data_IF_821630414127
#
_entry.id   IF_821630414127
#
_cell.length_a   1.000
_cell.length_b   1.000
_cell.length_c   1.000
_cell.angle_alpha   90.00
_cell.angle_beta   90.00
_cell.angle_gamma   90.00
#
_symmetry.space_group_name_H-M   'P 1'
#
loop_
_entity.id
_entity.type
_entity.pdbx_description
1 polymer ?
#
# COMPACT_ATOMS: atom_id res chain seq x y z
N UNK A 1 15.63 -10.83 -14.05
CA UNK A 1 15.23 -9.31 -14.62
C UNK A 1 13.37 -8.70 -13.77
N UNK A 2 12.29 -9.52 -13.78
CA UNK A 2 11.12 -9.07 -14.23
C UNK A 2 11.18 -8.85 -12.63
N UNK A 3 11.47 -9.73 -11.46
CA UNK A 3 11.55 -9.57 -10.44
C UNK A 3 12.02 -8.41 -10.04
N UNK A 4 13.22 -8.21 -10.15
CA UNK A 4 14.28 -6.60 -9.38
C UNK A 4 13.37 -5.71 -9.98
N UNK A 5 12.68 -5.27 -10.93
CA UNK A 5 11.81 -4.57 -11.94
C UNK A 5 11.06 -4.33 -11.32
N UNK A 6 9.98 -5.46 -10.73
CA UNK A 6 8.68 -5.66 -10.00
C UNK A 6 8.57 -4.76 -8.33
N UNK A 7 9.57 -5.52 -7.75
CA UNK A 7 10.31 -5.07 -6.72
C UNK A 7 10.70 -3.50 -6.23
N UNK A 8 11.56 -3.08 -7.42
CA UNK A 8 11.74 -1.78 -7.25
C UNK A 8 10.70 -0.45 -7.73
N UNK A 9 9.80 -0.73 -8.45
CA UNK A 9 8.56 -0.26 -8.83
C UNK A 9 7.68 -0.15 -7.59
N UNK A 10 7.52 -1.13 -7.00
CA UNK A 10 6.65 -1.34 -5.77
C UNK A 10 7.34 -0.57 -4.66
N UNK A 11 8.96 -0.85 -4.57
CA UNK A 11 9.51 0.09 -3.78
C UNK A 11 9.23 2.09 -3.92
N UNK A 12 9.69 1.97 -5.11
CA UNK A 12 9.59 3.60 -5.77
C UNK A 12 7.90 4.23 -5.20
N UNK A 13 6.84 3.08 -5.69
CA UNK A 13 5.64 3.61 -5.30
C UNK A 13 5.28 3.49 -3.77
N UNK A 14 5.58 2.63 -2.76
CA UNK A 14 5.64 2.68 -1.71
C UNK A 14 5.90 3.62 -0.90
N UNK A 15 7.47 4.26 -1.42
CA UNK A 15 8.33 5.48 -0.77
C UNK A 15 7.40 6.88 -1.11
N UNK A 16 6.53 6.97 -2.16
CA UNK A 16 6.13 8.02 -2.32
C UNK A 16 5.03 7.81 -2.19
N UNK A 17 4.24 7.02 -1.72
CA UNK A 17 2.73 6.57 -1.24
C UNK A 17 3.08 6.79 0.79
N UNK A 18 4.05 5.99 1.24
CA UNK A 18 4.86 6.83 2.52
C UNK A 18 4.28 8.11 3.10
N UNK A 19 5.25 9.10 1.95
CA UNK A 19 6.04 10.44 2.05
C UNK A 19 3.99 10.79 1.70
N UNK A 20 3.38 10.88 0.80
CA UNK A 20 1.72 11.52 0.61
C UNK A 20 1.29 11.22 2.30
N UNK A 21 0.91 10.12 2.84
CA UNK A 21 0.79 10.02 3.98
C UNK A 21 1.08 10.73 5.34
N UNK A 22 2.25 10.84 5.21
CA UNK A 22 3.27 11.58 5.90
C UNK A 22 2.88 12.69 6.52
N UNK A 23 2.80 13.65 4.85
CA UNK A 23 3.17 15.09 4.40
C UNK A 23 1.32 15.51 4.40
N UNK A 24 0.68 14.77 4.32
CA UNK A 24 -1.10 14.94 4.79
C UNK A 24 -1.94 15.14 5.75
N UNK A 25 -0.94 14.20 6.76
CA UNK A 25 -1.41 13.84 8.33
C UNK A 25 -1.60 15.55 8.50
N UNK A 26 -0.76 16.00 8.43
CA UNK A 26 -0.60 17.75 9.32
C UNK A 26 -1.50 18.47 8.88
N UNK A 27 -1.67 18.44 7.52
CA UNK A 27 -2.38 19.37 5.93
C UNK A 27 -3.83 19.26 6.44
N UNK A 28 -4.63 20.07 5.47
CA UNK A 28 -5.90 20.30 5.74
C UNK A 28 -6.67 19.82 5.29
N UNK A 29 -7.64 18.82 5.68
CA UNK A 29 -8.93 17.88 4.91
C UNK A 29 -10.00 18.66 4.25
N UNK A 30 -9.80 19.80 5.08
CA UNK A 30 -10.72 21.00 4.82
C UNK A 30 -11.00 21.86 4.94
N UNK A 31 -10.84 23.05 3.51
CA UNK A 31 -10.61 24.61 3.22
C UNK A 31 -11.83 25.55 2.84
N UNK A 32 -11.91 26.99 3.98
CA UNK A 32 -13.26 27.14 3.96
C UNK A 32 -13.20 28.13 2.78
N UNK A 33 -14.17 28.02 1.87
CA UNK A 33 -15.10 28.36 0.40
C UNK A 33 -16.16 29.13 0.79
N UNK A 34 -16.77 29.70 1.92
CA UNK A 34 -17.58 30.60 1.68
C UNK A 34 -17.69 32.32 2.54
N UNK A 35 -16.88 32.91 1.50
CA UNK A 35 -16.64 34.05 2.12
C UNK A 35 -17.93 35.03 2.96
N UNK A 36 -18.11 35.95 4.07
CA UNK A 36 -16.66 36.38 4.83
C UNK A 36 -16.37 35.33 6.10
N UNK A 37 -17.55 34.02 6.42
CA UNK A 37 -17.53 33.57 7.64
C UNK A 37 -16.31 32.32 7.37
N UNK A 38 -15.92 31.71 6.29
CA UNK A 38 -15.18 30.89 5.97
C UNK A 38 -14.12 31.43 4.74
N UNK A 39 -13.39 32.48 4.93
CA UNK A 39 -12.55 32.59 4.32
C UNK A 39 -11.35 31.78 3.75
N UNK A 40 -10.43 31.27 2.40
CA UNK A 40 -9.68 30.31 1.84
C UNK A 40 -8.66 30.31 2.98
N UNK A 41 -8.46 30.74 3.77
CA UNK A 41 -6.96 31.10 4.30
C UNK A 41 -7.70 29.89 6.04
N UNK A 42 -8.60 29.86 6.15
CA UNK A 42 -9.30 28.95 7.27
C UNK A 42 -9.37 27.61 6.64
N UNK A 43 -8.23 26.65 7.65
CA UNK A 43 -8.50 25.10 7.51
C UNK A 43 -8.53 24.66 8.70
N UNK A 44 -9.35 23.18 8.19
CA UNK A 44 -9.64 22.26 9.17
C UNK A 44 -8.72 21.10 8.98
N UNK A 45 -7.72 20.59 9.54
CA UNK A 45 -7.21 19.40 10.15
C UNK A 45 -7.69 18.19 10.51
N UNK A 46 -7.37 17.57 10.37
CA UNK A 46 -7.80 16.09 11.03
C UNK A 46 -7.26 16.37 12.72
N UNK A 47 -6.49 17.24 12.88
CA UNK A 47 -5.87 17.62 14.26
C UNK A 47 -6.92 19.41 14.90
N UNK A 48 -6.82 19.90 14.29
CA UNK A 48 -7.79 21.04 14.29
C UNK A 48 -7.67 21.98 13.22
N UNK A 49 -8.13 23.71 13.84
CA UNK A 49 -8.67 24.37 13.00
C UNK A 49 -7.35 25.74 12.95
N UNK A 50 -7.07 26.36 11.67
CA UNK A 50 -6.01 27.08 11.48
C UNK A 50 -6.95 28.59 11.49
N UNK A 51 -6.76 29.31 11.23
CA UNK A 51 -6.93 30.94 10.63
C UNK A 51 -6.21 30.99 9.08
N UNK A 52 -4.85 30.67 9.03
CA UNK A 52 -4.10 30.44 7.72
C UNK A 52 -3.99 28.60 7.74
N UNK A 53 -3.96 28.42 6.85
CA UNK A 53 -3.29 27.14 6.45
C UNK A 53 -2.16 26.29 6.88
N UNK A 54 -0.86 27.80 6.50
CA UNK A 54 0.56 27.96 6.69
C UNK A 54 0.71 27.74 8.24
N UNK A 55 0.07 28.07 9.01
CA UNK A 55 0.33 28.29 10.38
C UNK A 55 0.51 26.86 11.51
N UNK A 56 1.70 27.31 12.30
CA UNK A 56 2.33 25.85 13.26
C UNK A 56 0.80 25.94 14.16
N UNK A 57 0.21 27.21 14.77
CA UNK A 57 -0.51 26.80 15.88
C UNK A 57 -1.88 26.59 15.66
N UNK A 58 -2.81 26.15 16.02
CA UNK A 58 -3.70 25.44 16.30
C UNK A 58 -4.69 26.66 16.77
N UNK A 59 -5.88 27.06 16.24
CA UNK A 59 -7.21 28.26 17.07
C UNK A 59 -7.85 27.21 18.35
N UNK A 60 -8.18 26.09 17.89
CA UNK A 60 -8.69 25.12 18.49
C UNK A 60 -8.73 23.33 18.03
N UNK A 61 -8.40 22.99 19.02
CA UNK A 61 -8.38 21.95 18.70
C UNK A 61 -9.70 20.75 18.30
N UNK A 62 -9.57 19.80 17.37
CA UNK A 62 -10.33 19.22 16.16
C UNK A 62 -12.02 18.62 17.23
N UNK A 63 -11.47 18.25 18.92
CA UNK A 63 -12.32 18.04 19.75
C UNK A 63 -13.23 19.14 20.53
N UNK A 64 -12.37 20.52 20.22
CA UNK A 64 -13.22 21.61 20.32
C UNK A 64 -14.30 21.97 19.42
N UNK A 65 -13.58 21.86 18.44
CA UNK A 65 -14.57 22.40 16.93
C UNK A 65 -15.78 21.71 16.71
N UNK A 66 -15.63 20.43 17.10
CA UNK A 66 -16.73 19.49 17.39
C UNK A 66 -17.31 19.06 18.32
N UNK A 67 -17.40 20.26 19.26
CA UNK A 67 -17.88 19.63 20.65
C UNK A 67 -19.43 19.78 20.57
N UNK A 68 -19.93 20.47 19.78
CA UNK A 68 -21.73 19.89 19.80
C UNK A 68 -22.24 18.83 18.63
N UNK A 69 -21.14 18.72 17.99
CA UNK A 69 -20.79 17.58 16.95
C UNK A 69 -20.76 15.91 16.93
N UNK A 70 -21.18 15.18 17.94
CA UNK A 70 -20.53 13.87 18.41
C UNK A 70 -20.41 12.72 17.26
N UNK A 71 -20.99 12.73 17.02
CA UNK A 71 -20.86 12.32 15.02
C UNK A 71 -19.75 12.42 14.22
N UNK A 72 -19.45 13.15 14.15
CA UNK A 72 -18.18 14.46 13.70
C UNK A 72 -16.85 14.39 14.46
N UNK A 73 -17.41 14.35 15.74
CA UNK A 73 -16.29 14.37 16.85
C UNK A 73 -15.32 12.37 16.42
N UNK A 74 -16.71 11.64 16.84
CA UNK A 74 -16.48 10.34 16.62
C UNK A 74 -15.50 10.16 15.55
N UNK A 75 -15.72 10.67 14.36
CA UNK A 75 -15.14 10.22 12.70
C UNK A 75 -13.93 10.93 12.91
N UNK A 76 -13.87 12.31 13.64
CA UNK A 76 -12.24 12.64 13.55
C UNK A 76 -11.32 12.34 14.36
N UNK A 77 -11.83 11.49 15.99
CA UNK A 77 -10.84 11.03 16.47
C UNK A 77 -10.45 9.48 16.11
N UNK A 78 -11.17 8.84 15.40
CA UNK A 78 -11.49 7.45 14.55
C UNK A 78 -10.09 8.07 13.71
N UNK A 79 -10.27 8.81 12.71
CA UNK A 79 -9.72 9.07 11.44
C UNK A 79 -8.17 9.54 11.85
N UNK A 80 -7.92 10.21 13.05
CA UNK A 80 -6.55 11.00 13.56
C UNK A 80 -5.90 9.14 14.20
N UNK A 81 -6.66 8.63 15.00
CA UNK A 81 -5.97 7.47 15.16
C UNK A 81 -5.10 6.38 14.08
N UNK A 82 -6.14 6.12 13.06
CA UNK A 82 -5.98 5.57 11.78
C UNK A 82 -5.14 6.25 10.87
N UNK A 83 -4.58 7.43 10.91
CA UNK A 83 -3.93 8.10 10.05
C UNK A 83 -2.44 7.90 10.24
N UNK A 84 -2.37 8.12 12.29
CA UNK A 84 -1.48 7.60 12.45
C UNK A 84 -0.41 6.66 12.73
N UNK A 85 -1.50 5.37 12.62
CA UNK A 85 -1.34 4.28 12.28
C UNK A 85 -1.08 3.73 11.16
N UNK A 86 -1.58 4.29 9.51
CA UNK A 86 -1.28 4.40 8.55
C UNK A 86 -0.03 4.85 8.07
N UNK A 87 0.29 5.36 8.69
CA UNK A 87 2.26 6.28 8.76
C UNK A 87 3.20 5.22 9.17
N UNK A 88 2.80 4.46 10.39
CA UNK A 88 3.59 2.83 10.55
C UNK A 88 3.52 1.77 9.53
N UNK A 89 2.60 1.86 9.17
CA UNK A 89 2.39 0.67 8.51
C UNK A 89 2.80 1.04 6.38
N UNK A 90 1.94 2.12 6.43
CA UNK A 90 2.88 2.54 4.88
C UNK A 90 4.49 2.27 5.37
N UNK A 91 4.91 3.06 5.98
CA UNK A 91 6.47 3.33 6.72
C UNK A 91 7.38 1.56 6.68
N UNK A 92 6.72 1.22 7.30
CA UNK A 92 7.59 -0.23 7.64
C UNK A 92 7.15 -1.09 6.43
N UNK A 93 6.08 -1.06 5.28
CA UNK A 93 5.64 -1.73 4.24
C UNK A 93 7.01 -1.08 3.60
N UNK A 94 7.12 0.44 3.71
CA UNK A 94 8.47 0.91 2.85
C UNK A 94 9.71 -0.07 2.82
N UNK A 95 10.18 0.05 4.40
CA UNK A 95 11.21 -0.20 4.97
C UNK A 95 11.43 -2.00 4.49
N UNK A 96 10.56 -2.49 4.72
CA UNK A 96 10.26 -3.96 4.40
C UNK A 96 10.60 -4.31 2.62
N UNK A 97 9.90 -3.12 1.81
CA UNK A 97 10.04 -3.21 0.20
C UNK A 97 11.47 -2.98 -0.05
N UNK A 98 12.20 -2.56 0.63
CA UNK A 98 13.90 -2.00 0.46
C UNK A 98 14.67 -3.23 0.69
N UNK A 99 14.25 -4.14 1.53
CA UNK A 99 14.85 -5.15 2.53
C UNK A 99 14.37 -6.51 1.38
N UNK A 100 13.33 -6.35 0.45
CA UNK A 100 13.03 -6.81 -0.44
C UNK A 100 14.50 -7.79 -1.50
N UNK A 101 14.95 -6.21 -1.72
CA UNK A 101 15.81 -6.20 -2.89
C UNK A 101 17.27 -6.69 -2.42
N UNK A 102 17.43 -6.95 -1.14
CA UNK A 102 18.30 -7.46 -0.72
C UNK A 102 18.40 -9.24 -0.32
N UNK A 103 16.92 -9.77 -0.14
CA UNK A 103 16.48 -10.34 1.16
C UNK A 103 15.22 -11.57 0.40
N UNK A 104 14.97 -12.57 1.16
CA UNK A 104 14.19 -13.40 1.14
C UNK A 104 12.84 -12.87 0.20
N UNK A 105 11.96 -13.91 -0.12
CA UNK A 105 10.83 -13.89 -0.71
C UNK A 105 9.78 -13.94 0.54
N UNK A 106 9.92 -14.60 1.38
CA UNK A 106 8.99 -14.16 2.91
C UNK A 106 8.37 -12.29 2.45
N UNK A 107 9.75 -11.62 2.94
CA UNK A 107 9.01 -10.24 3.22
C UNK A 107 8.07 -9.91 1.99
N UNK A 108 7.81 -10.76 1.21
CA UNK A 108 6.65 -10.05 -0.32
C UNK A 108 5.16 -10.59 0.49
N UNK A 109 5.27 -11.26 0.80
CA UNK A 109 3.58 -11.95 1.80
C UNK A 109 3.50 -10.51 2.73
N UNK A 110 4.49 -10.64 3.60
CA UNK A 110 4.85 -9.52 4.83
C UNK A 110 3.87 -7.76 4.71
N UNK A 111 4.97 -7.32 3.24
CA UNK A 111 4.49 -6.25 2.33
C UNK A 111 3.11 -6.24 1.76
N UNK A 112 2.38 -7.83 1.56
CA UNK A 112 1.40 -7.48 1.10
C UNK A 112 -0.02 -7.28 2.06
N UNK A 113 0.25 -8.15 3.29
CA UNK A 113 -0.71 -7.71 4.47
C UNK A 113 -0.37 -6.48 4.75
N UNK A 114 0.94 -5.80 4.91
CA UNK A 114 0.92 -4.37 5.42
C UNK A 114 -0.27 -3.35 4.26
N UNK A 115 -0.09 -4.17 3.19
CA UNK A 115 -0.64 -3.05 2.01
C UNK A 115 -2.07 -3.38 1.98
N UNK A 116 -2.64 -4.63 2.73
CA UNK A 116 -3.83 -4.80 2.59
C UNK A 116 -4.46 -4.18 3.46
N UNK A 117 -3.62 -4.11 5.01
CA UNK A 117 -4.06 -3.39 6.42
C UNK A 117 -4.11 -1.94 5.93
N UNK A 118 -3.27 -1.31 5.27
CA UNK A 118 -3.09 0.24 4.87
C UNK A 118 -4.38 0.62 3.96
N UNK A 119 -4.99 -0.18 3.48
CA UNK A 119 -6.31 0.11 2.17
C UNK A 119 -7.24 0.16 3.10
N UNK A 120 -7.15 -0.69 4.44
CA UNK A 120 -8.44 -0.71 5.45
C UNK A 120 -8.45 0.46 5.91
N UNK A 121 -7.31 0.91 6.95
CA UNK A 121 -6.84 2.05 7.70
C UNK A 121 -7.06 3.40 7.09
N UNK A 122 -6.10 3.99 5.73
CA UNK A 122 -6.53 5.07 5.46
C UNK A 122 -7.65 5.08 4.60
N UNK A 123 -8.11 4.08 3.94
CA UNK A 123 -9.74 4.09 3.14
C UNK A 123 -10.60 4.70 3.75
N UNK A 124 -10.57 4.47 5.62
CA UNK A 124 -11.67 4.83 6.51
C UNK A 124 -11.10 6.76 6.91
N UNK A 125 -9.68 6.54 6.82
CA UNK A 125 -9.42 8.12 7.40
C UNK A 125 -10.04 9.21 6.24
N UNK A 126 -10.21 8.93 4.51
CA UNK A 126 -10.72 9.67 3.79
C UNK A 126 -12.11 9.10 3.69
N UNK A 127 -12.85 8.28 3.40
CA UNK A 127 -13.90 7.72 3.48
C UNK A 127 -14.69 8.55 4.38
N UNK A 128 -14.07 8.65 5.92
CA UNK A 128 -15.20 9.40 6.65
C UNK A 128 -15.09 10.70 6.82
N UNK A 129 -14.08 11.42 6.33
CA UNK A 129 -14.34 12.77 5.93
C UNK A 129 -14.96 13.03 4.50
N UNK A 130 -15.55 12.18 3.72
CA UNK A 130 -16.37 12.48 2.54
C UNK A 130 -17.91 11.99 3.45
N UNK A 131 -17.57 11.77 4.23
CA UNK A 131 -19.31 11.54 4.93
C UNK A 131 -19.35 13.00 5.89
N UNK A 132 -18.40 12.82 6.54
CA UNK A 132 -18.39 14.67 7.29
C UNK A 132 -18.84 15.72 6.12
N UNK A 133 -18.36 15.66 5.04
CA UNK A 133 -18.43 16.72 3.61
C UNK A 133 -19.67 16.44 3.47
N UNK A 134 -20.74 15.16 3.16
CA UNK A 134 -22.27 15.64 2.39
C UNK A 134 -23.39 15.38 3.94
N UNK A 135 -22.59 14.79 4.97
CA UNK A 135 -23.72 14.08 6.42
C UNK A 135 -23.88 15.33 7.01
N UNK A 136 -25.58 15.74 6.89
CA UNK A 136 -26.37 16.80 7.79
C UNK A 136 -26.23 15.77 9.37
N UNK A 137 -26.11 16.38 10.53
CA UNK A 137 -26.45 15.77 11.76
C UNK A 137 -27.10 16.63 12.39
N UNK A 138 -27.83 17.71 11.79
CA UNK A 138 -29.21 18.71 12.81
C UNK A 138 -28.54 20.10 12.21
N UNK A 139 -29.49 20.99 12.96
CA UNK A 139 -29.51 22.61 12.73
C UNK A 139 -27.74 22.93 13.52
N UNK A 140 -27.66 22.10 14.46
CA UNK A 140 -25.86 23.05 14.88
C UNK A 140 -24.67 22.63 13.90
N UNK A 141 -25.41 21.21 13.21
CA UNK A 141 -23.91 20.20 12.40
C UNK A 141 -24.19 19.80 11.33
N UNK A 142 -25.08 20.90 10.22
CA UNK A 142 -24.67 21.10 9.36
C UNK A 142 -23.40 20.44 8.27
N UNK A 143 -23.88 19.49 6.72
CA UNK A 143 -23.25 19.42 6.11
C UNK A 143 -22.18 20.57 5.50
N UNK A 144 -20.17 19.92 5.85
CA UNK A 144 -19.43 21.07 5.41
C UNK A 144 -19.10 21.32 3.88
N UNK A 145 -20.01 20.58 3.14
CA UNK A 145 -20.06 21.15 1.31
C UNK A 145 -20.62 22.35 1.41
N UNK A 146 -21.65 22.80 1.91
CA UNK A 146 -21.91 23.91 2.22
C UNK A 146 -20.25 25.49 1.99
N UNK A 147 -19.81 25.38 2.96
CA UNK A 147 -18.85 26.42 3.55
C UNK A 147 -17.56 25.59 3.08
N UNK A 148 -17.00 24.66 2.87
CA UNK A 148 -16.02 23.86 2.75
C UNK A 148 -15.97 23.14 1.52
N UNK A 149 -14.47 23.28 0.94
CA UNK A 149 -13.93 22.36 -0.10
C UNK A 149 -12.67 21.38 0.65
N UNK A 150 -12.76 20.24 -0.27
CA UNK A 150 -11.81 19.49 -0.01
C UNK A 150 -10.33 20.28 0.24
N UNK A 151 -9.45 19.63 0.97
CA UNK A 151 -7.80 20.22 1.79
C UNK A 151 -7.07 19.19 0.69
N UNK A 152 -5.88 20.01 0.69
CA UNK A 152 -5.03 18.86 0.08
C UNK A 152 -4.39 18.00 1.13
N UNK A 153 -4.60 18.17 1.66
CA UNK A 153 -4.37 16.76 2.82
C UNK A 153 -5.24 15.53 2.77
N UNK A 154 -6.26 15.64 1.94
CA UNK A 154 -7.46 14.90 1.73
C UNK A 154 -7.38 14.15 0.56
N UNK A 155 -6.28 14.83 -0.70
CA UNK A 155 -6.06 14.41 -1.66
C UNK A 155 -5.21 13.74 -1.31
N UNK A 156 -3.74 13.88 -1.20
CA UNK A 156 -2.75 13.20 -0.65
C UNK A 156 -3.06 11.78 0.46
N UNK A 157 -4.08 12.09 0.94
CA UNK A 157 -4.72 10.35 1.43
C UNK A 157 -5.21 9.37 0.71
N UNK A 158 -6.17 10.51 -0.30
CA UNK A 158 -6.99 9.31 -1.54
C UNK A 158 -5.55 9.06 -2.72
N UNK A 159 -4.64 9.73 -2.86
CA UNK A 159 -3.45 9.66 -3.76
C UNK A 159 -2.43 8.16 -3.60
N UNK A 160 -2.65 8.29 -1.97
CA UNK A 160 -1.44 6.97 -1.49
C UNK A 160 -2.41 5.77 -1.26
N UNK A 161 -3.80 6.31 -1.12
CA UNK A 161 -4.52 5.01 -1.16
C UNK A 161 -4.65 4.52 -2.41
N UNK A 162 -4.86 4.82 -3.55
CA UNK A 162 -4.61 4.90 -4.74
C UNK A 162 -3.50 4.24 -4.88
N UNK A 163 -2.17 4.42 -4.57
CA UNK A 163 -0.99 4.10 -4.70
C UNK A 163 -0.70 2.76 -4.22
N UNK A 164 -1.46 2.44 -3.13
CA UNK A 164 -1.48 1.20 -1.92
C UNK A 164 -2.21 -0.07 -2.98
N UNK A 165 -3.41 0.34 -3.45
CA UNK A 165 -4.01 -0.68 -4.55
C UNK A 165 -2.66 -1.11 -5.44
N UNK A 166 -2.49 0.27 -6.18
CA UNK A 166 -1.28 -0.35 -7.07
C UNK A 166 -0.35 -1.22 -6.70
N UNK A 167 0.21 -1.13 -5.30
CA UNK A 167 1.22 -2.02 -4.84
C UNK A 167 1.22 -2.86 -4.71
N UNK A 168 -0.33 -3.76 -4.34
CA UNK A 168 -1.20 -5.03 -4.13
C UNK A 168 -1.13 -5.37 -5.38
N UNK A 169 -1.19 -4.49 -6.68
CA UNK A 169 -1.45 -5.59 -7.91
C UNK A 169 -0.12 -6.08 -8.00
N UNK A 170 0.89 -5.50 -8.06
CA UNK A 170 2.13 -5.28 -8.58
C UNK A 170 2.79 -6.50 -7.30
N UNK A 171 2.23 -6.73 -5.78
CA UNK A 171 2.99 -7.95 -5.19
C UNK A 171 2.09 -9.08 -5.53
N UNK A 172 1.07 -9.26 -6.32
CA UNK A 172 0.02 -10.27 -6.73
C UNK A 172 0.73 -10.94 -8.01
N UNK A 173 1.27 -9.72 -9.44
CA UNK A 173 1.71 -10.72 -10.35
C UNK A 173 2.68 -11.75 -9.95
N UNK A 174 2.65 -12.85 -10.56
CA UNK A 174 3.06 -13.58 -10.41
C UNK A 174 5.25 -13.57 -10.58
N UNK A 175 5.68 -14.01 -9.89
CA UNK A 175 6.84 -14.28 -9.92
C UNK A 175 7.09 -14.83 -11.22
N UNK A 176 7.46 -14.57 -12.28
CA UNK A 176 7.87 -15.99 -13.30
C UNK A 176 9.23 -16.22 -13.21
N UNK A 177 9.22 -17.24 -12.24
CA UNK A 177 10.26 -17.68 -11.62
C UNK A 177 11.17 -18.65 -13.06
N UNK A 178 12.16 -18.03 -13.71
CA UNK A 178 12.66 -19.23 -15.17
C UNK A 178 13.14 -20.15 -14.49
N UNK A 179 12.87 -20.28 -12.87
CA UNK A 179 13.63 -21.64 -12.83
C UNK A 179 12.94 -23.33 -12.99
N UNK A 180 12.04 -23.03 -12.49
CA UNK A 180 11.69 -24.91 -12.61
C UNK A 180 11.07 -25.02 -14.14
N UNK A 181 10.94 -24.18 -15.46
CA UNK A 181 10.70 -24.84 -16.79
C UNK A 181 12.59 -25.12 -17.56
N UNK A 182 13.19 -24.89 -16.78
CA UNK A 182 14.44 -25.53 -17.03
C UNK A 182 15.26 -26.59 -16.64
N UNK A 183 14.33 -26.77 -15.85
CA UNK A 183 14.45 -28.38 -15.11
C UNK A 183 13.53 -29.45 -15.50
N UNK A 184 12.40 -29.36 -16.25
CA UNK A 184 12.00 -29.90 -16.85
C UNK A 184 12.15 -29.92 -18.64
N UNK A 185 12.95 -29.34 -18.88
CA UNK A 185 14.01 -29.60 -20.27
C UNK A 185 15.19 -30.46 -20.14
N UNK A 186 15.50 -30.34 -19.29
CA UNK A 186 16.97 -31.04 -18.65
C UNK A 186 16.56 -32.52 -18.13
N UNK A 187 15.67 -32.48 -17.86
CA UNK A 187 15.50 -34.39 -17.35
C UNK A 187 14.54 -34.81 -18.43
N UNK A 188 13.82 -33.82 -19.63
CA UNK A 188 13.38 -34.69 -20.91
C UNK A 188 14.52 -34.66 -21.48
N UNK A 189 15.33 -34.20 -21.71
CA UNK A 189 16.58 -34.37 -22.54
C UNK A 189 17.65 -35.42 -22.10
N UNK A 190 17.64 -35.68 -20.80
CA UNK A 190 18.13 -36.92 -20.22
C UNK A 190 17.37 -38.67 -20.16
N UNK A 191 16.20 -38.63 -20.42
CA UNK A 191 15.16 -39.52 -20.22
C UNK A 191 15.81 -40.31 -22.15
N UNK A 192 16.38 -39.69 -22.94
CA UNK A 192 16.25 -39.95 -24.67
C UNK A 192 17.53 -40.28 -25.14
N UNK A 193 18.53 -41.03 -23.84
CA UNK A 193 19.41 -41.59 -24.59
C UNK A 193 19.07 -43.06 -24.46
N UNK A 194 18.91 -44.40 -25.78
CA UNK A 194 18.33 -45.21 -25.85
C UNK A 194 19.55 -46.03 -25.20
N UNK A 195 18.96 -47.40 -24.21
CA UNK A 195 19.66 -48.83 -24.27
C UNK A 195 19.61 -49.43 -25.49
N UNK A 196 20.45 -49.30 -26.34
CA UNK A 196 20.43 -50.16 -27.45
C UNK A 196 21.57 -50.83 -28.44
N UNK A 197 22.77 -50.93 -27.18
CA UNK A 197 23.76 -51.95 -27.93
C UNK A 197 24.26 -51.97 -26.60
N UNK A 198 23.84 -53.68 -25.48
CA UNK A 198 24.43 -54.50 -24.58
C UNK A 198 23.54 -55.33 -24.52
N UNK A 199 23.58 -56.38 -25.59
CA UNK A 199 23.03 -57.63 -25.52
C UNK A 199 23.77 -58.14 -26.81
N UNK A 200 25.26 -58.16 -26.80
CA UNK A 200 25.46 -59.73 -27.43
C UNK A 200 26.66 -60.70 -26.46
N UNK A 201 26.33 -61.84 -26.24
CA UNK A 201 26.46 -62.84 -25.05
C UNK A 201 27.61 -63.86 -25.35
N UNK A 202 28.32 -64.29 -24.76
CA UNK A 202 28.87 -65.04 -24.82
C UNK A 202 28.79 -66.32 -25.56
N UNK A 203 29.50 -66.81 -26.38
CA UNK A 203 30.09 -68.32 -26.62
C UNK A 203 31.43 -68.85 -26.38
N UNK A 204 31.39 -69.52 -25.13
CA UNK A 204 32.68 -70.45 -25.06
C UNK A 204 32.81 -71.60 -26.15
N UNK A 205 33.79 -71.93 -27.13
CA UNK A 205 33.43 -73.14 -27.69
C UNK A 205 35.28 -73.53 -27.87
N UNK A 206 35.69 -74.65 -27.05
CA UNK A 206 36.15 -75.17 -27.40
C UNK A 206 37.80 -75.40 -28.33
N UNK A 207 38.76 -75.53 -27.48
CA UNK A 207 39.22 -77.38 -27.07
C UNK A 207 39.84 -77.89 -28.00
N UNK A 208 41.26 -78.08 -28.77
CA UNK A 208 41.45 -78.81 -29.80
C UNK A 208 42.78 -78.44 -29.46
N UNK A 209 43.56 -79.88 -28.72
CA UNK A 209 44.07 -81.11 -29.44
C UNK A 209 45.18 -81.14 -29.53
N UNK A 210 46.14 -81.55 -28.97
CA UNK A 210 47.50 -82.54 -28.93
C UNK A 210 48.35 -82.40 -30.24
N UNK A 211 49.51 -81.87 -29.78
CA UNK A 211 50.86 -82.43 -30.51
C UNK A 211 51.86 -81.79 -29.54
#
# INVERSE_FOLDING_TARGET
MQYIASTVFYAVIQFIAFLLVLVGTPLDVFRGNDPPFFERHFCITLWGGKINCSDTSYLFTSDEIWDDCPGRRDRFRAAQALAVISIFLYGAAFVLGVLLLFCCSIFRWVCLVLNIVGIFTLGIVWASMVVTYYKDEGESCPNLNSDFIYGSGFYLFLVAWCLDIINIAVLLLPCQERGSAASEKSELEEEHEPEAVRMQEPTQQEGEEMK
#
